data_IF_874064540519
#
_entry.id   IF_874064540519
#
_cell.length_a   1.000
_cell.length_b   1.000
_cell.length_c   1.000
_cell.angle_alpha   90.00
_cell.angle_beta   90.00
_cell.angle_gamma   90.00
#
_symmetry.space_group_name_H-M   'P 1'
#
loop_
_entity.id
_entity.type
_entity.pdbx_description
1 polymer ?
#
# COMPACT_ATOMS: atom_id res chain seq x y z
N UNK A 1 -68.87 -0.96 -78.11
CA UNK A 1 -70.03 0.18 -78.92
C UNK A 1 -70.82 0.38 -77.05
N UNK A 2 -71.21 1.53 -77.50
CA UNK A 2 -72.19 2.09 -76.07
C UNK A 2 -72.14 2.45 -74.75
N UNK A 3 -71.99 3.88 -74.29
CA UNK A 3 -71.75 4.52 -73.29
C UNK A 3 -73.11 4.09 -72.65
N UNK A 4 -73.25 4.98 -71.37
CA UNK A 4 -73.88 5.58 -70.57
C UNK A 4 -73.40 5.81 -68.92
N UNK A 5 -72.32 7.05 -68.76
CA UNK A 5 -73.20 8.08 -67.96
C UNK A 5 -73.67 7.70 -66.03
N UNK A 6 -73.23 8.26 -65.08
CA UNK A 6 -72.39 9.72 -65.51
C UNK A 6 -72.21 10.07 -63.89
N UNK A 7 -70.68 11.26 -63.53
CA UNK A 7 -71.05 11.99 -62.44
C UNK A 7 -71.26 11.58 -60.58
N UNK A 8 -70.45 11.77 -60.19
CA UNK A 8 -69.47 12.57 -59.44
C UNK A 8 -69.86 13.88 -58.35
N UNK A 9 -69.05 14.40 -57.52
CA UNK A 9 -67.94 13.98 -57.21
C UNK A 9 -68.06 14.90 -55.68
N UNK A 10 -66.62 14.21 -54.76
CA UNK A 10 -65.72 14.94 -53.92
C UNK A 10 -64.18 14.68 -54.01
N UNK A 11 -63.57 15.38 -52.85
CA UNK A 11 -62.22 15.84 -53.00
C UNK A 11 -61.56 16.25 -51.60
N UNK A 12 -60.23 15.84 -51.35
CA UNK A 12 -59.26 15.56 -51.95
C UNK A 12 -58.33 14.24 -51.39
N UNK A 13 -57.17 14.31 -51.74
CA UNK A 13 -56.27 13.65 -51.08
C UNK A 13 -54.79 14.31 -50.50
N UNK A 14 -53.81 13.49 -50.46
CA UNK A 14 -52.18 14.09 -50.20
C UNK A 14 -51.82 14.60 -48.93
N UNK A 15 -51.41 13.76 -47.28
CA UNK A 15 -50.21 13.97 -46.99
C UNK A 15 -49.41 14.90 -46.23
N UNK A 16 -48.93 14.65 -45.09
CA UNK A 16 -47.33 15.14 -44.01
C UNK A 16 -46.98 16.41 -43.70
N UNK A 17 -46.66 15.82 -42.44
CA UNK A 17 -46.26 16.31 -41.73
C UNK A 17 -45.85 18.14 -41.05
N UNK A 18 -45.63 18.41 -39.59
CA UNK A 18 -45.29 18.85 -38.71
C UNK A 18 -46.15 18.87 -37.36
N UNK A 19 -45.47 18.61 -36.13
CA UNK A 19 -44.10 19.19 -35.21
C UNK A 19 -44.90 19.81 -34.38
N UNK A 20 -44.49 19.38 -32.97
CA UNK A 20 -44.31 19.90 -31.26
C UNK A 20 -45.40 21.05 -31.08
N UNK A 21 -46.29 20.44 -29.85
CA UNK A 21 -46.08 20.93 -28.70
C UNK A 21 -47.20 20.30 -27.32
N UNK A 22 -46.46 19.09 -26.52
CA UNK A 22 -47.35 19.09 -25.21
C UNK A 22 -46.12 18.09 -24.22
N UNK A 23 -45.14 18.43 -24.20
CA UNK A 23 -44.46 18.26 -22.83
C UNK A 23 -44.82 18.28 -21.69
N UNK A 24 -45.80 17.57 -20.67
CA UNK A 24 -45.36 17.52 -19.45
C UNK A 24 -46.41 15.90 -18.98
N UNK A 25 -45.46 15.89 -17.76
CA UNK A 25 -45.98 13.94 -17.27
C UNK A 25 -45.76 13.17 -18.03
N UNK A 26 -44.53 13.12 -18.28
CA UNK A 26 -43.32 12.00 -17.96
C UNK A 26 -42.26 11.81 -17.56
N UNK A 27 -42.36 11.71 -16.08
CA UNK A 27 -40.88 12.04 -15.40
C UNK A 27 -41.06 11.77 -14.03
N UNK A 28 -41.82 10.42 -13.91
CA UNK A 28 -41.16 9.12 -12.54
C UNK A 28 -41.66 8.15 -12.76
N UNK A 29 -41.29 7.28 -13.26
CA UNK A 29 -41.64 5.68 -13.49
C UNK A 29 -40.24 5.24 -14.37
N UNK A 30 -38.90 5.37 -13.87
CA UNK A 30 -37.77 4.10 -14.23
C UNK A 30 -37.35 3.54 -12.96
N UNK A 31 -38.35 2.52 -12.07
CA UNK A 31 -38.17 1.86 -11.61
C UNK A 31 -36.84 0.85 -11.93
N UNK A 32 -35.80 0.49 -11.41
CA UNK A 32 -35.29 -0.49 -12.14
C UNK A 32 -35.81 -1.57 -11.68
N UNK A 33 -35.67 -2.71 -12.64
CA UNK A 33 -35.82 -3.91 -13.07
C UNK A 33 -34.85 -4.72 -12.23
N UNK A 34 -34.68 -4.72 -11.16
CA UNK A 34 -34.07 -5.75 -9.90
C UNK A 34 -34.63 -6.93 -9.61
N UNK A 35 -34.48 -8.05 -9.65
CA UNK A 35 -35.33 -8.99 -9.19
C UNK A 35 -35.07 -9.15 -7.64
N UNK A 36 -36.33 -9.95 -7.14
CA UNK A 36 -36.10 -9.37 -5.06
C UNK A 36 -35.25 -10.71 -4.73
N UNK A 37 -34.94 -11.32 -5.71
CA UNK A 37 -33.05 -11.97 -5.36
C UNK A 37 -31.79 -10.93 -5.29
N UNK A 38 -32.11 -10.22 -6.36
CA UNK A 38 -30.96 -9.14 -6.52
C UNK A 38 -30.87 -8.22 -5.36
N UNK A 39 -32.24 -7.69 -5.11
CA UNK A 39 -32.27 -6.52 -3.67
C UNK A 39 -32.35 -7.04 -3.08
N UNK A 40 -32.12 -8.49 -2.24
CA UNK A 40 -32.09 -9.19 -1.21
C UNK A 40 -30.73 -8.87 -1.19
N UNK A 41 -29.49 -9.71 -2.05
CA UNK A 41 -28.31 -9.85 -1.44
C UNK A 41 -27.67 -8.93 -1.70
N UNK A 42 -27.94 -7.36 -2.78
CA UNK A 42 -27.42 -5.86 -2.45
C UNK A 42 -28.13 -5.49 -0.94
N UNK A 43 -29.07 -5.25 -0.56
CA UNK A 43 -29.56 -5.33 0.97
C UNK A 43 -28.13 -6.21 1.97
N UNK A 44 -28.13 -7.32 1.46
CA UNK A 44 -27.36 -7.95 2.55
C UNK A 44 -26.13 -7.41 2.40
N UNK A 45 -25.24 -7.09 1.34
CA UNK A 45 -24.25 -6.54 1.37
C UNK A 45 -23.59 -5.24 2.03
N UNK A 46 -24.83 -4.17 1.71
CA UNK A 46 -25.14 -3.20 2.49
C UNK A 46 -25.10 -3.21 3.87
N UNK A 47 -25.67 -4.08 4.37
CA UNK A 47 -25.73 -4.32 5.96
C UNK A 47 -24.33 -4.80 6.18
N UNK A 48 -23.50 -5.45 5.48
CA UNK A 48 -22.28 -6.46 5.88
C UNK A 48 -21.09 -5.23 5.88
N UNK A 49 -21.05 -4.26 4.95
CA UNK A 49 -20.55 -2.76 4.94
C UNK A 49 -20.47 -2.02 6.00
N UNK A 50 -21.79 -1.74 6.59
CA UNK A 50 -22.09 -0.61 7.40
C UNK A 50 -21.64 -1.38 8.90
N UNK A 51 -21.80 -2.76 8.86
CA UNK A 51 -21.01 -3.19 10.10
C UNK A 51 -19.48 -3.18 9.85
N UNK A 52 -19.00 -3.56 8.98
CA UNK A 52 -17.49 -3.63 9.22
C UNK A 52 -17.05 -2.17 8.95
N UNK A 53 -17.97 -1.19 8.71
CA UNK A 53 -17.39 0.61 9.54
C UNK A 53 -17.79 0.36 10.76
N UNK A 54 -18.51 0.27 11.60
CA UNK A 54 -18.76 0.13 12.89
C UNK A 54 -17.97 -0.17 13.77
N UNK A 55 -17.40 -1.61 13.24
CA UNK A 55 -15.96 -2.26 13.85
C UNK A 55 -14.79 -1.58 13.61
N UNK A 56 -14.57 -0.99 12.15
CA UNK A 56 -13.27 0.12 11.78
C UNK A 56 -13.27 1.43 12.60
N UNK A 57 -14.82 1.85 12.57
CA UNK A 57 -14.91 3.16 13.53
C UNK A 57 -15.87 3.35 13.96
N UNK A 58 -15.90 3.45 15.92
CA UNK A 58 -17.02 3.36 16.31
C UNK A 58 -18.25 4.56 15.72
N UNK A 59 -17.56 5.70 15.79
CA UNK A 59 -18.33 7.16 15.24
C UNK A 59 -19.41 6.87 14.06
N UNK A 60 -19.18 5.58 13.36
CA UNK A 60 -20.26 5.19 12.35
C UNK A 60 -21.68 4.64 12.64
N UNK A 61 -21.29 4.08 14.08
CA UNK A 61 -22.66 3.70 15.19
C UNK A 61 -24.06 4.71 15.19
N UNK A 62 -23.47 5.79 14.56
CA UNK A 62 -24.35 7.16 15.13
C UNK A 62 -25.10 7.72 14.07
N UNK A 63 -24.69 6.99 12.59
CA UNK A 63 -24.77 8.07 11.50
C UNK A 63 -24.94 6.82 10.67
N UNK A 64 -25.91 7.17 9.52
CA UNK A 64 -26.23 6.98 8.21
C UNK A 64 -25.57 7.33 7.03
N UNK A 65 -24.06 6.58 6.97
CA UNK A 65 -23.67 7.01 5.30
C UNK A 65 -24.51 6.83 3.97
N UNK A 66 -24.16 7.38 3.03
CA UNK A 66 -25.18 7.02 1.84
C UNK A 66 -23.83 6.51 1.64
N UNK A 67 -23.90 4.93 1.28
CA UNK A 67 -22.92 4.23 0.49
C UNK A 67 -23.53 3.87 -1.00
N UNK A 68 -24.27 4.42 -1.34
CA UNK A 68 -24.66 4.04 -3.31
C UNK A 68 -23.60 5.16 -3.94
N UNK A 69 -23.38 5.86 -3.39
CA UNK A 69 -22.28 6.82 -4.03
C UNK A 69 -20.98 6.70 -3.99
N UNK A 70 -20.55 5.18 -3.25
CA UNK A 70 -19.67 4.57 -3.93
C UNK A 70 -19.94 3.23 -4.70
N UNK A 71 -19.31 3.22 -5.68
CA UNK A 71 -19.67 2.13 -6.73
C UNK A 71 -19.33 0.96 -6.56
N UNK A 72 -19.72 -0.04 -5.84
CA UNK A 72 -19.00 -0.78 -5.21
C UNK A 72 -19.97 -2.21 -5.77
N UNK A 73 -19.11 -2.65 -6.94
CA UNK A 73 -18.33 -4.29 -7.07
C UNK A 73 -17.50 -4.57 -6.04
N UNK A 74 -17.45 -4.50 -5.01
CA UNK A 74 -16.75 -4.44 -3.99
C UNK A 74 -16.67 -5.64 -3.01
N UNK A 75 -16.08 -6.90 -3.28
CA UNK A 75 -16.17 -7.98 -2.00
C UNK A 75 -15.17 -7.08 -1.06
N UNK A 76 -15.17 -7.14 0.27
CA UNK A 76 -14.57 -6.72 1.41
C UNK A 76 -13.32 -7.85 1.45
N UNK A 77 -12.42 -8.01 0.26
CA UNK A 77 -11.07 -8.82 0.51
C UNK A 77 -10.34 -8.59 1.48
N UNK A 78 -10.00 -7.68 1.97
CA UNK A 78 -8.91 -7.22 3.04
C UNK A 78 -9.20 -5.65 4.21
N UNK A 79 -8.25 -5.24 4.61
CA UNK A 79 -8.67 -4.08 5.33
C UNK A 79 -8.43 -3.19 4.55
N UNK A 80 -7.64 -2.82 3.59
CA UNK A 80 -7.06 -1.55 2.27
C UNK A 80 -8.53 -1.29 1.92
N UNK A 81 -9.04 -1.81 1.19
CA UNK A 81 -10.87 -1.57 0.75
C UNK A 81 -11.73 -1.11 1.68
N UNK A 82 -11.69 -1.60 2.80
CA UNK A 82 -12.43 -0.99 3.96
C UNK A 82 -12.23 0.49 4.81
N UNK A 83 -10.87 0.54 4.79
CA UNK A 83 -10.22 1.97 5.06
C UNK A 83 -10.64 2.84 4.16
N UNK A 84 -10.42 2.51 2.94
CA UNK A 84 -10.67 3.48 1.75
C UNK A 84 -11.86 3.71 1.67
N UNK A 85 -13.14 3.05 1.70
CA UNK A 85 -14.85 3.05 1.66
C UNK A 85 -14.81 3.97 3.17
N UNK A 86 -14.11 3.81 4.24
CA UNK A 86 -14.19 4.20 5.23
C UNK A 86 -13.83 6.22 5.33
N UNK A 87 -12.80 6.55 4.63
CA UNK A 87 -12.19 7.68 4.66
C UNK A 87 -12.69 8.42 3.61
N UNK A 88 -12.78 8.01 2.36
CA UNK A 88 -14.05 8.37 1.56
C UNK A 88 -15.10 8.93 2.09
N UNK A 89 -16.80 8.39 3.04
CA UNK A 89 -17.16 8.48 3.16
C UNK A 89 -16.85 9.84 4.70
N UNK A 90 -16.15 10.01 5.16
CA UNK A 90 -15.56 10.85 6.31
C UNK A 90 -15.00 12.03 5.30
N UNK A 91 -14.46 11.73 4.26
CA UNK A 91 -14.00 13.00 3.60
C UNK A 91 -15.09 13.49 2.94
N UNK A 92 -16.32 12.93 2.50
CA UNK A 92 -17.63 13.98 2.57
C UNK A 92 -18.21 14.26 3.98
N UNK A 93 -18.43 13.58 4.39
CA UNK A 93 -19.06 14.52 6.01
C UNK A 93 -18.05 15.88 6.39
N UNK A 94 -16.82 15.58 6.29
CA UNK A 94 -16.24 16.39 6.72
C UNK A 94 -16.14 17.73 5.46
N UNK A 95 -16.69 17.36 3.94
CA UNK A 95 -16.99 18.63 2.80
C UNK A 95 -18.05 18.76 2.87
N UNK A 96 -19.06 18.85 3.70
CA UNK A 96 -20.23 19.39 3.97
C UNK A 96 -20.70 19.19 5.15
N UNK A 97 -19.93 19.91 6.19
CA UNK A 97 -20.03 20.04 7.74
C UNK A 97 -19.96 21.44 7.77
N UNK A 98 -20.85 22.56 8.77
CA UNK A 98 -21.30 23.52 8.27
C UNK A 98 -19.40 23.93 9.07
N UNK A 99 -19.12 25.17 8.43
CA UNK A 99 -17.53 25.65 8.60
C UNK A 99 -17.91 27.26 8.78
N UNK A 100 -19.23 27.92 9.19
CA UNK A 100 -19.29 29.34 9.38
C UNK A 100 -18.75 29.84 10.43
N UNK A 101 -18.43 28.93 11.52
CA UNK A 101 -17.54 29.13 12.75
C UNK A 101 -16.29 29.81 12.61
N UNK A 102 -15.38 29.09 11.66
CA UNK A 102 -14.03 28.90 11.60
C UNK A 102 -13.32 30.14 10.87
N UNK A 103 -12.81 30.61 11.72
CA UNK A 103 -11.51 32.22 10.85
C UNK A 103 -11.72 31.67 9.56
N UNK A 104 -10.57 32.73 8.47
CA UNK A 104 -10.38 32.45 7.37
C UNK A 104 -8.87 31.51 7.39
N UNK A 105 -8.16 32.02 8.36
CA UNK A 105 -6.79 30.73 8.62
C UNK A 105 -7.10 29.13 8.72
N UNK A 106 -8.26 29.24 9.64
CA UNK A 106 -8.74 27.98 9.47
C UNK A 106 -9.57 27.46 8.18
N UNK A 107 -10.29 27.74 7.91
CA UNK A 107 -10.52 27.36 6.60
C UNK A 107 -9.75 27.48 5.36
N UNK A 108 -8.85 28.07 5.35
CA UNK A 108 -7.72 27.59 4.21
C UNK A 108 -6.99 26.46 4.84
N UNK A 109 -6.32 26.00 6.34
CA UNK A 109 -6.11 24.39 6.71
C UNK A 109 -7.07 23.90 6.47
N UNK A 110 -8.41 23.80 6.72
CA UNK A 110 -8.84 22.72 6.40
C UNK A 110 -9.32 22.39 5.16
N UNK A 111 -8.98 23.04 4.27
CA UNK A 111 -9.20 22.95 3.04
C UNK A 111 -7.65 22.36 2.44
N UNK A 112 -6.94 22.80 2.67
CA UNK A 112 -5.26 21.78 2.41
C UNK A 112 -5.24 20.55 3.06
N UNK A 113 -5.89 20.26 4.52
CA UNK A 113 -6.00 19.03 4.70
C UNK A 113 -7.05 18.24 4.13
N UNK A 114 -8.29 18.58 4.33
CA UNK A 114 -8.92 17.79 3.00
C UNK A 114 -8.18 17.38 2.00
N UNK A 115 -7.07 17.96 1.16
CA UNK A 115 -6.56 17.58 -0.57
C UNK A 115 -6.14 16.45 -0.16
N UNK A 116 -5.28 16.63 1.49
CA UNK A 116 -3.94 16.01 1.97
C UNK A 116 -4.65 14.47 1.94
N UNK A 117 -5.71 14.26 2.50
CA UNK A 117 -6.67 13.68 3.16
C UNK A 117 -7.10 12.55 1.88
N UNK A 118 -8.15 13.93 0.98
CA UNK A 118 -7.93 12.56 -0.51
C UNK A 118 -6.61 12.08 -1.26
N UNK A 119 -5.56 13.06 -1.72
CA UNK A 119 -4.29 12.45 -1.47
C UNK A 119 -3.59 11.01 -0.79
N UNK A 120 -3.92 10.98 0.19
CA UNK A 120 -3.82 9.64 1.07
C UNK A 120 -4.73 8.44 1.06
N UNK A 121 -5.85 8.76 0.73
CA UNK A 121 -6.87 7.66 0.57
C UNK A 121 -6.55 7.30 -1.21
N UNK A 122 -5.85 7.94 -2.14
CA UNK A 122 -6.04 7.89 -3.33
C UNK A 122 -4.51 6.77 -3.21
N UNK A 123 -3.52 6.86 -2.39
CA UNK A 123 -2.61 6.63 -2.34
C UNK A 123 -2.94 4.59 -1.94
N UNK A 124 -3.61 5.07 -0.82
CA UNK A 124 -4.59 3.86 -0.09
C UNK A 124 -2.85 2.55 0.96
N UNK A 125 -2.39 3.95 1.10
CA UNK A 125 -0.60 3.38 2.12
C UNK A 125 -1.23 3.23 3.69
N UNK A 126 -1.63 2.34 4.65
CA UNK A 126 -2.15 2.55 5.75
C UNK A 126 -1.38 1.44 6.73
N UNK A 127 -1.35 1.96 7.85
CA UNK A 127 -0.64 1.36 9.02
C UNK A 127 -1.51 -0.05 9.20
N UNK A 128 0.15 -1.23 9.66
CA UNK A 128 -0.42 -2.11 9.94
C UNK A 128 -0.15 -2.56 11.51
N UNK A 129 -1.44 -3.25 11.90
CA UNK A 129 -1.52 -3.19 13.68
C UNK A 129 -0.83 -4.49 13.56
N UNK A 130 0.44 -4.81 13.88
CA UNK A 130 1.55 -5.55 14.33
C UNK A 130 1.46 -5.56 16.14
N UNK A 131 1.05 -5.09 16.41
CA UNK A 131 1.34 -4.77 18.09
C UNK A 131 0.55 -5.58 18.92
N UNK A 132 -0.52 -5.67 18.68
CA UNK A 132 -2.03 -6.02 19.64
C UNK A 132 -2.66 -7.21 18.92
N UNK A 133 -3.27 -8.09 19.48
CA UNK A 133 -4.61 -8.98 18.58
C UNK A 133 -5.85 -7.81 19.03
N UNK A 134 -6.58 -8.22 17.93
CA UNK A 134 -7.65 -7.50 17.91
C UNK A 134 -7.60 -6.24 16.83
N UNK A 135 -8.93 -5.49 16.37
CA UNK A 135 -8.51 -3.98 16.02
C UNK A 135 -8.16 -3.05 16.80
N UNK A 136 -7.37 -2.15 16.59
CA UNK A 136 -6.44 -1.27 17.45
C UNK A 136 -6.47 0.07 16.48
N UNK A 137 -6.20 1.35 17.18
CA UNK A 137 -5.52 2.30 16.54
C UNK A 137 -4.42 2.18 16.17
N UNK A 138 -3.02 2.70 15.57
CA UNK A 138 -1.60 2.66 14.97
C UNK A 138 -1.79 4.10 14.69
N UNK A 139 -0.97 4.63 15.21
CA UNK A 139 -0.44 6.19 15.16
C UNK A 139 0.67 6.24 13.65
N UNK A 140 2.07 5.57 14.20
CA UNK A 140 3.09 5.16 13.03
C UNK A 140 2.62 3.91 13.07
N UNK A 141 2.95 2.92 11.82
CA UNK A 141 3.43 1.78 12.16
C UNK A 141 4.81 1.61 12.09
N UNK A 142 5.69 0.69 12.20
CA UNK A 142 7.03 0.65 12.59
C UNK A 142 8.06 0.75 10.77
N UNK A 143 6.83 0.89 9.81
CA UNK A 143 7.28 0.60 8.73
C UNK A 143 7.74 2.44 8.28
N UNK A 144 6.58 3.56 9.23
CA UNK A 144 6.60 4.46 9.02
C UNK A 144 5.12 4.81 8.52
N UNK A 145 4.21 3.99 8.07
CA UNK A 145 3.55 4.80 7.65
C UNK A 145 2.80 5.25 8.42
N UNK A 146 2.24 6.38 8.47
CA UNK A 146 1.58 7.54 8.90
C UNK A 146 0.00 6.72 9.05
N UNK A 147 -1.13 6.66 10.23
CA UNK A 147 -2.32 7.08 10.30
C UNK A 147 -2.96 8.17 9.46
N UNK A 148 -4.22 8.01 9.00
CA UNK A 148 -4.89 9.65 8.17
C UNK A 148 -4.32 10.28 9.00
N UNK A 149 -4.13 10.27 10.37
CA UNK A 149 -4.26 11.82 11.03
C UNK A 149 -2.83 12.23 11.55
N UNK A 150 -2.31 11.33 11.78
CA UNK A 150 -0.56 11.64 11.74
C UNK A 150 -0.07 11.81 10.29
N UNK A 151 -0.59 11.44 9.40
CA UNK A 151 -0.35 12.33 7.88
C UNK A 151 -0.79 13.78 7.32
N UNK A 152 -1.86 14.02 8.20
CA UNK A 152 -2.14 15.20 8.19
C UNK A 152 -1.25 16.22 8.86
N UNK A 153 -0.72 15.84 10.02
CA UNK A 153 -0.21 16.53 11.32
C UNK A 153 1.29 16.82 10.22
N UNK A 154 1.81 15.52 9.85
CA UNK A 154 3.27 15.50 9.26
C UNK A 154 3.10 16.21 7.92
N UNK A 155 2.45 16.53 6.76
CA UNK A 155 2.18 16.93 5.68
C UNK A 155 1.63 18.68 6.06
N UNK A 156 1.37 18.86 7.06
CA UNK A 156 1.33 20.59 7.22
C UNK A 156 2.71 20.83 7.89
N UNK A 157 3.58 20.36 7.88
CA UNK A 157 5.07 20.96 8.28
C UNK A 157 5.21 20.38 10.18
N UNK A 158 4.52 19.76 10.82
CA UNK A 158 4.42 19.41 11.86
C UNK A 158 5.12 17.34 12.50
N UNK A 159 5.88 17.55 11.50
CA UNK A 159 6.35 15.65 11.43
C UNK A 159 7.32 15.52 13.00
N UNK A 160 7.58 16.45 13.97
CA UNK A 160 7.91 16.21 14.95
C UNK A 160 7.37 15.93 16.04
N UNK A 161 5.69 16.33 16.06
CA UNK A 161 4.56 16.37 16.91
C UNK A 161 4.25 14.80 16.39
N UNK A 162 4.02 14.32 14.98
CA UNK A 162 3.57 13.38 15.09
C UNK A 162 4.58 12.51 15.35
N UNK A 163 5.91 12.11 15.21
CA UNK A 163 6.49 11.49 15.67
C UNK A 163 6.64 11.60 17.30
N UNK A 164 6.55 12.36 18.03
CA UNK A 164 6.82 12.22 19.76
C UNK A 164 5.23 11.80 19.84
N UNK A 165 3.83 12.18 19.04
CA UNK A 165 2.54 11.39 19.26
C UNK A 165 2.67 9.65 19.30
N UNK A 166 3.83 9.53 18.56
CA UNK A 166 3.43 7.71 18.05
C UNK A 166 4.47 7.24 19.45
N UNK A 167 5.38 8.26 19.74
CA UNK A 167 6.23 7.81 20.89
C UNK A 167 5.43 7.76 22.52
N UNK A 168 4.46 8.43 22.61
CA UNK A 168 3.88 8.63 23.60
C UNK A 168 2.74 7.83 23.50
N UNK A 169 2.04 7.51 22.82
CA UNK A 169 0.43 7.45 22.11
C UNK A 169 0.17 6.28 21.02
N UNK A 170 1.32 5.51 20.50
CA UNK A 170 1.28 4.73 19.04
C UNK A 170 0.07 4.08 19.02
N UNK A 171 -1.00 3.47 20.29
CA UNK A 171 -1.83 2.80 19.86
C UNK A 171 -3.31 3.27 20.37
N UNK A 172 -3.28 4.22 20.69
CA UNK A 172 -4.15 5.06 21.43
C UNK A 172 -5.43 6.07 20.42
N UNK A 173 -6.75 5.96 20.89
CA UNK A 173 -7.62 6.99 20.53
C UNK A 173 -7.34 8.06 20.95
N UNK A 174 -7.55 8.91 19.65
CA UNK A 174 -7.08 10.56 19.98
C UNK A 174 -8.23 11.19 20.65
N UNK A 175 -9.04 10.52 21.52
CA UNK A 175 -9.48 11.04 22.52
C UNK A 175 -8.96 11.02 24.01
N UNK A 176 -7.81 10.21 23.98
CA UNK A 176 -6.91 9.83 25.09
C UNK A 176 -5.68 10.23 24.74
N UNK A 177 -5.27 10.50 23.77
CA UNK A 177 -3.69 11.46 23.54
C UNK A 177 -3.54 12.77 24.35
N UNK A 178 -2.53 12.68 24.98
CA UNK A 178 -2.24 13.89 25.78
C UNK A 178 -1.18 14.87 25.23
N UNK A 179 -0.53 14.65 24.32
CA UNK A 179 0.54 14.76 23.83
C UNK A 179 1.02 16.57 23.54
N UNK A 180 1.92 17.07 23.99
CA UNK A 180 1.52 18.69 23.98
C UNK A 180 1.72 18.96 22.51
N UNK A 181 1.31 20.13 22.12
CA UNK A 181 0.73 20.60 20.82
C UNK A 181 -0.24 19.99 20.02
N UNK A 182 -0.66 19.23 20.26
CA UNK A 182 -1.72 18.33 19.35
C UNK A 182 -2.83 19.01 19.38
N UNK A 183 -3.36 19.83 20.89
CA UNK A 183 -4.43 20.84 21.10
C UNK A 183 -4.50 22.11 19.65
N UNK A 184 -3.30 22.63 19.94
CA UNK A 184 -2.59 24.19 19.37
C UNK A 184 -3.10 23.77 17.48
N UNK A 185 -2.27 22.61 17.14
CA UNK A 185 -2.19 22.34 15.84
C UNK A 185 -4.28 21.62 15.50
N UNK A 186 -4.71 21.06 16.64
CA UNK A 186 -6.07 20.57 15.94
C UNK A 186 -7.01 22.69 15.92
N UNK A 187 -6.65 23.10 16.80
CA UNK A 187 -7.45 23.92 16.54
C UNK A 187 -7.14 25.04 15.24
N UNK A 188 -5.42 25.20 15.05
CA UNK A 188 -4.87 25.85 13.82
C UNK A 188 -5.47 25.20 12.60
N UNK A 189 -5.73 23.64 12.62
CA UNK A 189 -6.77 23.06 11.60
C UNK A 189 -7.39 23.03 10.75
N UNK A 190 -8.91 23.33 11.52
CA UNK A 190 -9.86 23.59 11.41
C UNK A 190 -10.96 22.58 11.55
N UNK A 191 -9.91 21.73 11.73
CA UNK A 191 -10.94 20.50 12.15
C UNK A 191 -11.31 20.53 14.06
N UNK A 192 -12.51 19.92 14.37
CA UNK A 192 -12.39 19.38 15.71
C UNK A 192 -12.36 18.16 15.69
N UNK A 193 -11.75 17.66 17.67
CA UNK A 193 -11.83 16.27 17.92
C UNK A 193 -12.63 15.58 17.44
N UNK A 194 -13.80 15.77 17.37
CA UNK A 194 -14.92 14.05 16.71
C UNK A 194 -14.64 14.60 15.47
N UNK A 195 -14.26 15.49 14.37
CA UNK A 195 -14.07 15.30 13.03
C UNK A 195 -12.94 14.52 12.85
N UNK A 196 -11.65 15.07 13.81
CA UNK A 196 -10.46 14.27 13.70
C UNK A 196 -10.57 12.99 14.16
N UNK A 197 -11.38 12.20 15.36
CA UNK A 197 -11.62 10.88 15.39
C UNK A 197 -12.49 10.17 14.78
N UNK A 198 -13.64 10.91 13.63
CA UNK A 198 -13.99 10.01 12.40
C UNK A 198 -12.80 9.94 11.59
N UNK A 199 -11.86 10.91 11.32
CA UNK A 199 -10.95 10.21 10.31
C UNK A 199 -9.95 9.08 11.30
N UNK A 200 -9.53 8.91 11.99
CA UNK A 200 -8.78 7.72 13.11
C UNK A 200 -9.32 6.46 12.65
N UNK A 201 -9.26 5.59 11.76
CA UNK A 201 -9.27 4.08 11.50
C UNK A 201 -8.75 3.68 12.72
N UNK A 202 -8.83 2.30 13.08
CA UNK A 202 -8.08 1.09 13.75
C UNK A 202 -7.88 -0.27 12.50
N UNK A 203 -7.02 -0.28 13.16
CA UNK A 203 -6.15 -1.68 11.62
C UNK A 203 -6.71 -2.70 12.52
N UNK A 204 -6.62 -4.15 11.37
CA UNK A 204 -7.21 -5.25 12.16
C UNK A 204 -5.72 -5.42 12.74
N UNK A 205 -5.28 -7.00 13.86
CA UNK A 205 -3.99 -7.38 14.39
C UNK A 205 -3.65 -8.08 12.82
N UNK A 206 -2.51 -8.01 12.59
CA UNK A 206 -1.76 -9.00 11.55
C UNK A 206 -0.99 -10.01 12.21
N UNK A 207 -1.84 -11.39 11.98
CA UNK A 207 -0.89 -12.66 12.80
C UNK A 207 0.32 -12.94 11.53
N UNK A 208 1.14 -12.80 12.75
CA UNK A 208 2.38 -12.79 11.60
C UNK A 208 3.00 -13.89 11.09
N UNK A 209 3.38 -14.03 9.81
CA UNK A 209 4.30 -15.04 9.21
C UNK A 209 5.72 -15.44 10.01
N UNK A 210 5.84 -16.03 10.79
CA UNK A 210 7.56 -16.11 11.31
C UNK A 210 8.15 -16.89 10.22
N UNK A 211 9.39 -15.51 9.79
CA UNK A 211 10.09 -15.85 8.96
C UNK A 211 11.79 -15.91 9.32
N UNK A 212 12.33 -16.95 9.47
CA UNK A 212 13.53 -17.59 9.96
C UNK A 212 14.59 -17.81 8.45
N UNK A 213 15.91 -17.49 9.09
CA UNK A 213 16.41 -17.28 7.84
C UNK A 213 18.34 -18.22 8.56
N UNK A 214 19.19 -18.82 7.55
CA UNK A 214 20.32 -19.07 8.28
C UNK A 214 20.96 -18.00 9.26
N UNK A 215 22.15 -18.75 9.94
CA UNK A 215 21.91 -17.67 11.03
C UNK A 215 23.07 -16.69 10.41
N UNK A 216 23.79 -17.20 9.22
CA UNK A 216 24.80 -16.22 8.86
C UNK A 216 24.40 -15.14 8.17
N UNK A 217 22.78 -15.37 7.53
CA UNK A 217 22.32 -14.25 7.19
C UNK A 217 21.40 -13.62 7.55
N UNK A 218 20.58 -13.92 8.82
CA UNK A 218 20.23 -13.18 10.10
C UNK A 218 21.14 -12.00 10.61
N UNK A 219 22.58 -12.57 11.22
CA UNK A 219 23.57 -11.74 11.27
C UNK A 219 23.67 -10.73 10.32
N UNK A 220 23.87 -10.92 9.48
CA UNK A 220 24.27 -9.86 8.53
C UNK A 220 23.22 -8.96 7.80
N UNK A 221 21.97 -9.54 7.94
CA UNK A 221 20.72 -8.60 8.17
C UNK A 221 20.69 -7.60 9.44
N UNK A 222 21.44 -8.05 10.33
CA UNK A 222 21.12 -7.20 11.59
C UNK A 222 22.34 -6.30 11.91
N UNK A 223 23.43 -6.54 10.64
CA UNK A 223 24.43 -5.65 10.62
C UNK A 223 25.81 -6.25 10.59
N UNK A 224 25.97 -7.50 10.83
CA UNK A 224 27.11 -8.22 11.66
C UNK A 224 27.73 -9.54 10.61
N UNK A 225 28.44 -9.20 9.88
CA UNK A 225 29.15 -9.84 8.30
C UNK A 225 29.93 -11.14 9.18
N UNK A 226 30.56 -10.61 10.18
CA UNK A 226 31.68 -11.73 10.77
C UNK A 226 31.09 -13.54 10.42
N UNK A 227 30.40 -14.00 10.91
CA UNK A 227 29.55 -15.67 10.39
C UNK A 227 29.69 -15.68 8.89
N UNK A 228 29.04 -14.62 8.02
CA UNK A 228 28.74 -14.81 6.86
C UNK A 228 30.53 -14.86 5.77
N UNK A 229 31.22 -13.79 6.61
CA UNK A 229 32.63 -13.87 5.93
C UNK A 229 33.37 -14.75 6.45
N UNK A 230 33.14 -15.43 7.78
CA UNK A 230 34.26 -16.59 8.15
C UNK A 230 33.62 -17.63 7.25
N UNK A 231 32.17 -17.81 7.21
CA UNK A 231 31.76 -19.28 5.99
C UNK A 231 32.35 -19.50 4.66
N UNK A 232 32.60 -18.43 4.32
CA UNK A 232 32.93 -17.68 2.93
C UNK A 232 34.12 -18.02 2.96
N UNK A 233 35.15 -17.87 4.01
CA UNK A 233 36.52 -17.53 3.69
C UNK A 233 36.77 -19.08 4.09
N UNK A 234 36.13 -19.80 4.87
CA UNK A 234 36.51 -21.21 5.29
C UNK A 234 35.63 -22.22 4.23
N UNK A 235 35.14 -22.10 2.88
CA UNK A 235 34.66 -22.80 2.13
C UNK A 235 33.20 -23.68 2.52
N UNK A 236 33.09 -22.80 3.76
CA UNK A 236 31.64 -23.94 4.02
C UNK A 236 30.30 -23.16 3.28
N UNK A 237 30.54 -21.88 2.70
CA UNK A 237 29.68 -21.73 1.92
C UNK A 237 30.38 -20.96 0.88
N UNK A 238 29.69 -21.47 -0.57
CA UNK A 238 30.17 -20.92 -1.78
C UNK A 238 29.63 -19.46 -2.15
N UNK A 239 30.70 -19.21 -2.86
CA UNK A 239 30.37 -17.46 -3.13
C UNK A 239 28.73 -17.50 -4.00
N UNK A 240 28.30 -18.37 -4.53
CA UNK A 240 27.08 -18.36 -5.33
C UNK A 240 25.87 -19.07 -5.01
N UNK A 241 26.58 -19.50 -3.66
CA UNK A 241 25.02 -20.56 -2.90
C UNK A 241 24.00 -19.39 -2.98
N UNK A 242 23.17 -19.38 -3.00
CA UNK A 242 21.55 -19.20 -2.85
C UNK A 242 20.83 -19.42 -1.29
N UNK A 243 20.48 -17.98 -1.47
CA UNK A 243 19.23 -17.64 -0.13
C UNK A 243 18.09 -17.78 -0.50
N UNK A 244 16.86 -17.85 -0.13
CA UNK A 244 15.14 -17.80 -1.12
C UNK A 244 16.01 -17.58 -2.07
N UNK A 245 16.25 -18.30 -3.40
CA UNK A 245 16.51 -17.90 -4.63
C UNK A 245 17.73 -17.06 -4.98
N UNK A 246 18.51 -16.21 -4.19
CA UNK A 246 18.67 -14.83 -4.31
C UNK A 246 20.36 -15.38 -3.71
N UNK A 247 21.20 -15.09 -4.61
CA UNK A 247 22.91 -14.90 -4.47
C UNK A 247 23.65 -14.24 -3.15
N UNK A 248 24.47 -14.33 -2.56
CA UNK A 248 24.77 -13.43 -1.68
C UNK A 248 25.38 -12.09 -2.46
N UNK A 249 25.43 -11.70 -3.66
CA UNK A 249 25.70 -10.59 -4.29
C UNK A 249 24.41 -9.70 -4.44
N UNK A 250 23.36 -10.55 -4.55
CA UNK A 250 22.04 -9.61 -4.17
C UNK A 250 22.01 -9.43 -2.80
N UNK A 251 22.26 -10.34 -1.79
CA UNK A 251 22.01 -9.96 -0.27
C UNK A 251 22.73 -8.54 -0.57
N UNK A 252 24.00 -8.53 -0.69
CA UNK A 252 25.31 -7.21 -0.85
C UNK A 252 24.53 -5.94 -1.36
N UNK A 253 24.23 -6.21 -2.69
CA UNK A 253 23.29 -5.33 -3.53
C UNK A 253 22.14 -4.98 -3.06
N UNK A 254 21.43 -5.45 -2.27
CA UNK A 254 20.07 -5.03 -1.59
C UNK A 254 20.60 -4.12 -0.23
N UNK A 255 21.58 -4.18 0.54
CA UNK A 255 21.88 -4.09 1.76
C UNK A 255 22.86 -2.60 1.82
N UNK A 256 23.33 -2.27 0.15
CA UNK A 256 23.96 -1.40 0.19
C UNK A 256 25.29 -1.54 0.39
N UNK A 257 26.31 -2.86 0.91
CA UNK A 257 27.53 -3.37 1.10
C UNK A 257 28.41 -3.04 0.18
N UNK A 258 28.88 -1.97 -0.48
CA UNK A 258 29.97 -2.17 -1.59
C UNK A 258 31.25 -2.68 -1.38
N UNK A 259 31.58 -3.15 0.36
CA UNK A 259 32.93 -3.84 0.42
C UNK A 259 32.75 -5.18 0.11
N UNK A 260 31.36 -5.79 0.36
CA UNK A 260 31.10 -7.18 0.54
C UNK A 260 30.87 -7.47 -1.01
N UNK A 261 30.15 -6.09 -1.64
CA UNK A 261 30.34 -6.38 -3.42
C UNK A 261 31.54 -6.97 -3.94
N UNK A 262 32.53 -6.12 -3.89
CA UNK A 262 33.47 -6.48 -4.02
C UNK A 262 34.74 -7.52 -3.86
N UNK A 263 34.73 -7.64 -2.62
CA UNK A 263 34.79 -9.08 -2.04
C UNK A 263 34.22 -10.19 -2.54
N UNK A 264 33.29 -10.58 -2.72
CA UNK A 264 32.36 -11.07 -3.61
C UNK A 264 32.90 -11.85 -4.97
N UNK A 265 33.24 -10.26 -5.75
CA UNK A 265 33.35 -10.53 -6.82
C UNK A 265 35.23 -10.90 -7.47
N UNK A 266 35.89 -10.69 -6.23
CA UNK A 266 36.93 -10.94 -5.71
C UNK A 266 36.80 -12.63 -5.85
N UNK A 267 36.12 -12.65 -5.41
CA UNK A 267 36.11 -14.41 -4.70
C UNK A 267 35.62 -15.02 -5.99
N UNK A 268 34.90 -14.63 -7.12
CA UNK A 268 34.58 -15.14 -8.14
C UNK A 268 32.84 -15.46 -8.54
N UNK A 269 31.99 -14.44 -7.08
CA UNK A 269 30.71 -14.44 -7.63
C UNK A 269 30.07 -13.99 -8.98
N UNK A 270 29.16 -14.80 -9.62
CA UNK A 270 28.78 -14.55 -10.82
C UNK A 270 28.17 -13.40 -11.13
N UNK A 271 28.84 -12.28 -11.23
CA UNK A 271 28.20 -10.76 -11.32
C UNK A 271 26.41 -11.00 -12.59
N UNK A 272 26.69 -11.66 -13.45
CA UNK A 272 25.17 -11.92 -14.38
C UNK A 272 23.92 -12.97 -14.00
N UNK A 273 24.23 -13.27 -12.57
CA UNK A 273 23.27 -14.26 -11.42
C UNK A 273 22.43 -13.72 -11.61
N UNK A 274 21.07 -14.04 -11.70
CA UNK A 274 19.84 -13.50 -11.54
C UNK A 274 18.99 -14.39 -10.25
N UNK A 275 18.53 -13.74 -9.55
CA UNK A 275 17.32 -14.05 -8.77
C UNK A 275 16.27 -15.07 -9.27
N UNK A 276 15.72 -15.45 -8.01
CA UNK A 276 14.51 -16.78 -8.47
C UNK A 276 13.88 -16.67 -7.42
N UNK A 277 12.65 -17.43 -7.58
CA UNK A 277 11.58 -17.42 -6.56
C UNK A 277 11.90 -17.82 -5.16
N UNK A 278 12.78 -19.09 -5.04
CA UNK A 278 13.05 -19.68 -3.60
C UNK A 278 12.61 -20.40 -3.59
N UNK A 279 11.12 -21.01 -3.81
CA UNK A 279 10.06 -21.90 -3.81
C UNK A 279 9.09 -21.58 -5.45
N UNK A 280 8.10 -22.98 -5.05
CA UNK A 280 7.92 -23.37 -6.16
C UNK A 280 6.50 -22.29 -6.69
N UNK A 281 5.92 -21.94 -7.60
CA UNK A 281 5.20 -20.95 -7.90
C UNK A 281 3.81 -21.61 -7.35
N UNK A 282 3.22 -22.60 -7.09
CA UNK A 282 2.12 -23.13 -6.30
C UNK A 282 2.06 -22.76 -4.79
N UNK A 283 3.09 -22.65 -4.29
CA UNK A 283 3.26 -22.65 -3.17
C UNK A 283 3.53 -21.00 -2.72
N UNK A 284 3.95 -20.48 -3.82
CA UNK A 284 3.55 -19.01 -3.68
C UNK A 284 2.48 -18.27 -3.93
N UNK A 285 1.39 -18.92 -4.23
CA UNK A 285 -0.14 -18.53 -4.41
C UNK A 285 -0.95 -18.50 -3.17
N UNK A 286 0.04 -19.22 -2.20
CA UNK A 286 -0.84 -19.90 -0.86
C UNK A 286 -0.14 -19.22 0.42
N UNK A 287 0.99 -17.98 -0.21
CA UNK A 287 1.19 -16.92 0.90
C UNK A 287 0.76 -16.32 1.87
N UNK A 288 0.76 -16.01 3.18
CA UNK A 288 0.54 -15.42 4.18
C UNK A 288 -0.61 -16.51 5.28
N UNK A 289 -1.02 -17.41 4.26
CA UNK A 289 -2.16 -18.72 4.89
C UNK A 289 -0.62 -19.78 5.81
N UNK A 290 0.36 -19.01 6.12
CA UNK A 290 1.65 -19.66 6.90
C UNK A 290 1.49 -19.60 8.21
N UNK A 291 2.15 -19.70 9.23
CA UNK A 291 2.15 -19.56 10.63
C UNK A 291 4.18 -19.30 10.60
N UNK A 292 4.35 -19.90 9.65
CA UNK A 292 6.07 -20.18 10.22
C UNK A 292 6.41 -20.58 8.51
N UNK A 293 7.59 -20.19 7.86
CA UNK A 293 8.54 -19.92 6.68
C UNK A 293 10.05 -20.01 6.90
N UNK A 294 10.56 -21.02 6.81
CA UNK A 294 12.04 -21.21 6.95
C UNK A 294 12.89 -21.04 5.85
N UNK A 295 14.00 -19.98 5.46
CA UNK A 295 14.45 -19.92 4.29
C UNK A 295 15.74 -20.89 4.62
N UNK A 296 16.68 -21.40 3.95
CA UNK A 296 18.11 -22.48 3.76
C UNK A 296 18.77 -21.85 2.75
N UNK A 297 20.33 -22.12 2.54
CA UNK A 297 21.10 -22.36 1.82
C UNK A 297 20.72 -23.48 1.08
N UNK A 298 20.34 -23.48 -0.40
CA UNK A 298 20.55 -23.72 -1.43
C UNK A 298 19.37 -25.13 -1.54
N UNK A 299 18.57 -25.00 -0.85
CA UNK A 299 16.97 -25.94 -0.66
C UNK A 299 16.32 -24.74 -1.14
N UNK A 300 15.13 -25.18 -1.57
CA UNK A 300 13.73 -24.88 -1.61
C UNK A 300 13.27 -23.70 -0.31
N UNK A 301 12.80 -22.88 0.19
CA UNK A 301 11.84 -22.18 1.07
C UNK A 301 11.17 -22.95 1.70
N UNK A 302 10.74 -23.27 2.84
CA UNK A 302 10.07 -24.60 3.84
C UNK A 302 8.77 -23.31 4.53
N UNK A 303 7.19 -23.98 4.51
CA UNK A 303 6.18 -23.82 4.46
C UNK A 303 5.46 -24.42 5.54
N UNK A 304 5.10 -23.81 6.62
CA UNK A 304 4.35 -24.98 7.62
C UNK A 304 3.08 -23.52 8.71
N UNK A 305 2.67 -24.71 8.97
CA UNK A 305 1.23 -23.96 9.80
C UNK A 305 0.33 -23.59 9.33
N UNK A 306 -0.78 -23.93 10.07
CA UNK A 306 -2.11 -23.32 9.33
C UNK A 306 -2.34 -21.81 9.85
N UNK A 307 -2.58 -20.84 9.24
CA UNK A 307 -2.19 -19.84 9.13
C UNK A 307 -3.70 -18.94 8.89
N UNK A 308 -4.37 -17.81 9.28
CA UNK A 308 -5.30 -17.04 8.52
C UNK A 308 -4.56 -16.08 7.85
N UNK A 309 -5.40 -15.77 6.54
CA UNK A 309 -4.09 -15.05 5.72
C UNK A 309 -4.12 -13.62 6.34
N UNK A 310 -2.48 -13.43 6.67
CA UNK A 310 -1.92 -12.24 7.24
C UNK A 310 -0.67 -11.75 6.81
N UNK A 311 0.17 -10.70 6.76
CA UNK A 311 1.36 -10.47 6.28
C UNK A 311 2.19 -9.50 7.37
N UNK A 312 2.25 -10.68 8.28
CA UNK A 312 3.43 -9.65 9.26
C UNK A 312 4.34 -10.54 9.51
N UNK A 313 5.61 -10.06 9.16
CA UNK A 313 6.95 -11.19 9.51
C UNK A 313 7.00 -10.57 10.41
N UNK A 314 7.42 -11.91 11.44
CA UNK A 314 8.12 -12.04 12.68
C UNK A 314 9.45 -12.61 12.62
N UNK A 315 10.20 -12.11 13.09
CA UNK A 315 11.73 -12.42 13.68
C UNK A 315 12.54 -11.83 13.97
N UNK A 316 14.09 -11.83 14.40
CA UNK A 316 14.55 -11.09 15.19
C UNK A 316 14.95 -9.43 13.98
N UNK A 317 15.11 -9.80 12.66
CA UNK A 317 15.39 -9.24 11.71
C UNK A 317 14.35 -8.17 11.19
N UNK A 318 12.99 -8.33 11.63
CA UNK A 318 11.53 -7.36 11.57
C UNK A 318 11.98 -6.52 12.36
N UNK A 319 12.08 -6.70 13.76
CA UNK A 319 12.62 -5.72 14.80
C UNK A 319 12.83 -4.24 14.88
N UNK A 320 14.28 -4.07 13.39
CA UNK A 320 14.84 -3.23 13.18
C UNK A 320 14.27 -2.75 11.96
N UNK A 321 14.44 -1.69 11.94
CA UNK A 321 13.45 -0.59 10.69
C UNK A 321 14.46 -0.69 9.46
N UNK A 322 15.93 -1.16 9.64
CA UNK A 322 17.29 -1.47 8.36
C UNK A 322 17.10 -2.69 8.24
N UNK A 323 17.09 -3.35 8.95
CA UNK A 323 17.28 -4.99 8.65
C UNK A 323 15.81 -5.49 8.33
N UNK A 324 14.98 -4.98 8.28
CA UNK A 324 13.79 -5.04 7.96
C UNK A 324 13.51 -4.59 6.98
N UNK A 325 14.34 -3.44 6.24
CA UNK A 325 13.60 -2.88 4.94
C UNK A 325 14.56 -4.25 4.29
N UNK A 326 15.98 -4.58 4.29
CA UNK A 326 16.59 -5.49 3.56
C UNK A 326 15.94 -6.72 3.83
N UNK A 327 15.49 -7.59 4.60
CA UNK A 327 14.57 -8.93 4.20
C UNK A 327 13.16 -8.68 3.85
N UNK A 328 12.78 -7.43 3.81
CA UNK A 328 11.49 -7.03 2.42
C UNK A 328 12.22 -6.85 1.31
N UNK A 329 13.17 -6.65 0.74
CA UNK A 329 13.64 -6.42 -0.26
C UNK A 329 14.10 -7.78 -1.08
N UNK A 330 14.33 -8.76 0.16
CA UNK A 330 15.00 -10.21 -0.13
C UNK A 330 13.60 -11.08 0.07
N UNK A 331 12.25 -10.34 0.41
CA UNK A 331 10.90 -11.39 0.65
C UNK A 331 10.84 -12.89 -0.09
N UNK A 332 11.04 -13.57 -0.13
CA UNK A 332 10.79 -14.80 -1.32
C UNK A 332 9.34 -15.00 -1.05
N UNK A 333 8.92 -14.52 -0.07
CA UNK A 333 6.84 -15.07 0.37
C UNK A 333 6.09 -14.70 -0.57
N UNK A 334 6.54 -13.47 -0.67
CA UNK A 334 5.63 -12.68 -1.56
C UNK A 334 5.65 -12.69 -3.04
N UNK A 335 6.45 -13.67 -3.68
CA UNK A 335 6.80 -13.91 -4.89
C UNK A 335 8.54 -13.41 -4.82
N UNK A 336 9.14 -13.03 -4.32
CA UNK A 336 10.68 -12.59 -4.71
C UNK A 336 10.26 -11.23 -5.97
N UNK A 337 11.46 -11.43 -6.03
CA UNK A 337 11.99 -10.98 -7.69
C UNK A 337 12.58 -11.87 -8.34
N UNK A 338 11.78 -12.74 -9.00
CA UNK A 338 12.34 -13.47 -10.29
C UNK A 338 12.89 -12.60 -11.47
N UNK A 339 14.40 -13.37 -12.01
CA UNK A 339 14.99 -12.71 -13.10
C UNK A 339 15.86 -11.24 -12.66
N UNK A 340 15.62 -10.52 -11.04
CA UNK A 340 16.76 -9.25 -10.49
C UNK A 340 18.09 -9.58 -10.73
N UNK A 341 18.90 -8.98 -11.17
CA UNK A 341 20.39 -9.31 -11.06
C UNK A 341 20.63 -7.91 -9.94
N UNK A 342 21.79 -8.03 -9.49
CA UNK A 342 22.30 -7.27 -8.12
C UNK A 342 22.44 -5.77 -8.72
N UNK A 343 22.07 -5.45 -9.91
CA UNK A 343 22.19 -3.85 -10.10
C UNK A 343 20.28 -3.25 -9.82
N UNK A 344 19.99 -3.93 -10.04
CA UNK A 344 18.48 -4.03 -9.90
C UNK A 344 17.89 -3.98 -8.21
N UNK A 345 18.73 -5.20 -7.55
CA UNK A 345 18.23 -4.86 -6.16
C UNK A 345 18.84 -4.12 -5.51
N UNK A 346 19.83 -3.16 -6.04
CA UNK A 346 20.40 -1.89 -5.31
C UNK A 346 19.73 -0.72 -5.86
N UNK A 347 19.06 -0.72 -6.65
CA UNK A 347 18.33 0.55 -7.59
C UNK A 347 16.86 0.34 -7.10
N UNK A 348 16.02 -0.58 -6.72
CA UNK A 348 15.34 -1.10 -6.48
C UNK A 348 14.49 -0.04 -5.35
N UNK A 349 13.22 0.98 -5.51
CA UNK A 349 12.79 1.38 -4.64
C UNK A 349 12.18 0.44 -3.43
N UNK A 350 12.26 0.92 -2.06
CA UNK A 350 11.29 0.13 -0.86
C UNK A 350 9.86 0.21 -1.42
N UNK A 351 9.92 -0.93 -1.59
CA UNK A 351 7.93 -1.85 -1.32
C UNK A 351 7.95 -1.95 -0.07
N UNK A 352 7.12 -0.91 0.57
CA UNK A 352 6.02 -0.44 1.53
C UNK A 352 5.18 -1.93 1.49
N UNK A 353 4.67 -2.46 0.75
CA UNK A 353 3.82 -3.63 0.68
C UNK A 353 4.53 -4.98 -0.29
N UNK A 354 3.81 -6.04 0.73
CA UNK A 354 3.65 -7.57 -0.35
C UNK A 354 2.99 -7.28 -1.55
N UNK A 355 2.83 -6.23 -2.37
CA UNK A 355 2.06 -5.91 -3.00
C UNK A 355 3.09 -5.76 -4.67
N UNK A 356 4.18 -6.08 -4.90
CA UNK A 356 4.94 -6.38 -5.81
C UNK A 356 5.77 -7.64 -6.27
N UNK A 357 4.48 -8.37 -6.31
CA UNK A 357 5.02 -10.10 -7.65
C UNK A 357 3.30 -10.66 -7.54
N UNK A 358 2.42 -10.17 -7.23
CA UNK A 358 1.36 -10.80 -7.84
C UNK A 358 1.08 -11.08 -9.61
N UNK A 359 1.50 -11.76 -9.69
CA UNK A 359 1.38 -12.62 -11.35
C UNK A 359 1.29 -11.26 -12.53
N UNK A 360 2.85 -10.99 -12.39
CA UNK A 360 3.83 -10.34 -13.43
C UNK A 360 3.34 -9.15 -14.00
N UNK A 361 2.37 -8.35 -12.86
CA UNK A 361 1.29 -7.20 -13.20
C UNK A 361 2.34 -6.30 -12.38
N UNK A 362 3.49 -5.25 -12.98
CA UNK A 362 3.65 -4.44 -12.67
C UNK A 362 2.63 -3.34 -12.51
N UNK A 363 2.40 -3.02 -11.04
CA UNK A 363 1.81 -1.94 -10.13
C UNK A 363 3.23 -0.55 -10.39
N UNK A 364 2.91 0.27 -10.95
CA UNK A 364 3.79 1.80 -10.67
C UNK A 364 4.00 1.57 -9.39
N UNK A 365 5.47 1.25 -9.30
CA UNK A 365 6.13 2.47 -7.62
C UNK A 365 6.24 3.54 -8.31
N UNK A 366 5.19 4.38 -7.49
CA UNK A 366 5.71 5.59 -7.12
C UNK A 366 7.04 6.11 -6.20
N UNK A 367 7.81 6.50 -6.85
CA UNK A 367 9.31 6.41 -6.56
C UNK A 367 9.11 7.80 -5.50
N UNK A 368 9.19 7.49 -4.07
CA UNK A 368 9.55 8.55 -3.04
C UNK A 368 11.18 8.97 -3.50
N UNK A 369 11.28 10.37 -3.74
CA UNK A 369 12.08 10.76 -3.70
C UNK A 369 12.89 10.97 -4.97
N UNK A 370 11.92 11.80 -5.78
CA UNK A 370 12.67 12.43 -7.46
C UNK A 370 12.02 13.69 -8.01
N UNK A 371 10.95 14.78 -6.70
CA UNK A 371 11.02 16.10 -7.29
C UNK A 371 10.86 16.86 -5.80
N UNK A 372 11.75 17.85 -5.82
CA UNK A 372 11.53 19.27 -4.84
C UNK A 372 10.06 19.17 -4.09
N UNK A 373 10.04 19.43 -2.74
CA UNK A 373 9.32 20.15 -2.22
C UNK A 373 10.62 20.97 -1.47
N UNK A 374 10.68 22.23 -1.96
CA UNK A 374 11.72 23.38 -0.99
C UNK A 374 10.65 24.24 -0.18
N UNK A 375 11.46 23.99 0.86
CA UNK A 375 11.03 24.98 2.53
C UNK A 375 12.18 24.17 3.36
N UNK A 376 13.43 24.43 3.88
CA UNK A 376 14.27 24.05 4.95
C UNK A 376 13.48 24.83 6.18
N UNK A 377 13.06 23.55 6.68
CA UNK A 377 12.53 23.99 8.40
C UNK A 377 13.97 24.60 9.33
N UNK A 378 13.67 25.68 9.69
CA UNK A 378 14.90 26.17 10.67
C UNK A 378 14.60 25.37 11.75
N UNK A 379 15.09 24.01 11.54
CA UNK A 379 15.76 23.49 12.99
C UNK A 379 17.44 23.09 12.91
N UNK A 380 17.91 23.04 14.43
CA UNK A 380 19.18 22.99 14.35
C UNK A 380 19.53 21.52 13.42
N UNK A 381 19.82 21.14 12.70
CA UNK A 381 20.45 19.79 11.80
C UNK A 381 21.54 18.88 12.29
N UNK A 382 20.67 17.83 12.66
CA UNK A 382 21.73 16.70 12.88
C UNK A 382 22.63 16.53 11.77
N UNK A 383 23.64 17.03 11.51
CA UNK A 383 24.22 16.74 10.15
C UNK A 383 24.51 15.26 9.86
N UNK A 384 24.47 14.50 10.60
CA UNK A 384 24.18 13.00 10.58
C UNK A 384 22.82 12.95 9.77
N UNK A 385 22.95 11.74 8.73
CA UNK A 385 21.98 11.08 7.64
C UNK A 385 21.10 10.01 8.88
N UNK A 386 20.09 10.08 8.67
CA UNK A 386 19.33 8.75 9.40
C UNK A 386 19.59 7.51 8.84
N UNK A 387 19.32 6.24 9.22
CA UNK A 387 19.46 5.01 9.13
C UNK A 387 19.22 4.78 7.63
N UNK A 388 18.08 5.52 7.28
CA UNK A 388 17.71 5.21 6.12
C UNK A 388 17.94 6.21 4.97
N UNK A 389 18.68 7.37 5.14
CA UNK A 389 19.39 8.28 4.03
C UNK A 389 20.48 7.48 3.81
N UNK A 390 21.46 6.99 4.70
CA UNK A 390 22.66 5.81 4.61
C UNK A 390 22.34 5.20 3.97
N UNK A 391 21.55 3.95 4.24
CA UNK A 391 20.78 2.74 3.40
C UNK A 391 21.00 3.19 1.88
N UNK A 392 19.63 4.55 1.14
CA UNK A 392 19.75 4.86 0.31
C UNK A 392 21.00 5.77 -0.37
N UNK A 393 21.78 6.23 0.26
CA UNK A 393 23.25 6.76 -0.01
C UNK A 393 24.35 5.39 -0.28
N UNK A 394 24.48 4.30 0.26
CA UNK A 394 25.16 3.18 0.22
C UNK A 394 24.83 2.31 -0.88
N UNK A 395 23.64 2.34 -1.24
CA UNK A 395 23.06 1.66 -2.17
C UNK A 395 23.14 2.13 -3.21
N UNK A 396 23.20 3.09 -3.85
CA UNK A 396 23.17 4.53 -4.60
C UNK A 396 25.05 4.16 -5.52
N UNK A 397 25.85 3.97 -4.08
CA UNK A 397 26.92 4.07 -4.43
C UNK A 397 27.55 2.06 -4.98
N UNK A 398 26.69 1.50 -4.32
CA UNK A 398 26.55 -0.43 -5.10
C UNK A 398 26.22 0.21 -6.52
N UNK A 399 25.07 0.77 -6.86
CA UNK A 399 24.40 0.94 -7.92
C UNK A 399 25.12 1.67 -9.06
N UNK A 400 25.89 2.72 -8.50
CA UNK A 400 27.12 3.65 -9.80
C UNK A 400 28.28 2.35 -9.93
N UNK A 401 28.59 1.62 -8.87
CA UNK A 401 30.12 0.64 -9.08
C UNK A 401 29.39 -0.54 -9.59
N UNK A 402 28.19 -0.97 -9.76
CA UNK A 402 27.92 -2.40 -10.66
C UNK A 402 27.63 -1.78 -12.13
N UNK A 403 27.28 -0.32 -12.12
CA UNK A 403 27.23 -0.26 -13.73
C UNK A 403 28.71 0.22 -14.51
N UNK A 404 29.72 0.30 -13.42
CA UNK A 404 30.74 0.56 -14.03
C UNK A 404 31.56 -1.04 -14.36
N UNK A 405 31.02 -1.92 -13.80
CA UNK A 405 31.74 -3.28 -13.99
C UNK A 405 31.10 -3.57 -15.61
N UNK A 406 30.35 -2.89 -15.81
CA UNK A 406 29.00 -3.13 -17.03
C UNK A 406 27.43 -3.78 -17.43
N UNK A 407 27.55 -4.32 -15.55
CA UNK A 407 26.17 -4.85 -15.76
C UNK A 407 25.19 -3.85 -15.81
N UNK A 408 24.71 -4.40 -16.47
CA UNK A 408 23.06 -3.36 -17.33
C UNK A 408 21.78 -3.53 -15.98
N UNK A 409 20.76 -3.17 -16.18
CA UNK A 409 19.41 -3.30 -15.60
C UNK A 409 18.82 -4.45 -15.90
N UNK A 410 18.18 -5.33 -15.83
CA UNK A 410 17.63 -6.17 -16.25
C UNK A 410 15.76 -5.71 -16.75
N UNK A 411 16.07 -5.36 -18.05
CA UNK A 411 15.12 -4.57 -18.28
C UNK A 411 13.82 -5.37 -18.16
N UNK A 412 12.33 -4.94 -17.42
CA UNK A 412 11.73 -5.80 -17.24
C UNK A 412 11.30 -5.94 -18.41
N UNK A 413 11.70 -7.54 -19.30
CA UNK A 413 11.11 -8.30 -20.16
C UNK A 413 9.52 -8.30 -19.84
N UNK A 414 8.59 -7.70 -21.18
CA UNK A 414 7.29 -7.83 -21.09
C UNK A 414 7.35 -9.29 -21.23
N UNK A 415 6.54 -10.07 -20.18
CA UNK A 415 6.50 -12.12 -20.04
C UNK A 415 4.82 -11.28 -21.20
N UNK A 416 5.05 -11.40 -22.62
CA UNK A 416 4.05 -11.54 -23.28
C UNK A 416 3.46 -13.03 -23.52
N UNK A 417 1.85 -12.76 -22.57
CA UNK A 417 1.14 -13.82 -22.56
C UNK A 417 1.59 -14.61 -23.96
N UNK A 418 1.97 -15.76 -24.24
CA UNK A 418 1.47 -16.71 -25.09
C UNK A 418 0.54 -17.20 -24.81
N UNK A 419 -0.77 -16.92 -25.44
CA UNK A 419 -2.04 -17.72 -24.73
C UNK A 419 -1.82 -19.06 -25.35
N UNK A 420 -2.17 -20.19 -24.78
CA UNK A 420 -2.34 -21.55 -25.77
C UNK A 420 -3.92 -21.22 -26.67
N UNK A 421 -3.32 -21.66 -27.86
CA UNK A 421 -4.67 -21.94 -28.85
C UNK A 421 -4.90 -23.74 -28.50
#
# INVERSE_FOLDING_TARGET
MKRKNRLSPFVSVLTFLALITSTLLASNLIASDASPSQNRAYNQQQHAVYRALCELNRQWSTRSPDLNVINTDFAIASDVPLIRIHLSLALRELHDADTSRLNATQKHQRKNHLKTLQTYINAGQFPQNVFVEGRRPVFIDPCGTHCAVGHLIAMSGHASLANMINEEHQLDYLSDIRTEGLRQWQEASGFSLAELALIQPTYQHLRGTTLTYPKEVEEYLLGNSDALMSALKNGSIDVNARVGGKTILHLAAAAGDLDLVKRLLEGGADLDAVSTLGCDKTTVKRVGRWTLVSVHWNTPTVFSGKGKPGIGFNGAVYQNARSRYIANVLNDVDGGREGFNALDFAIQPPAMHGNYAYWGRQLKAYPFGAKRFGHKPNQEASTEPTPMERLTQDRAAVAKWLRQQGLQENGLQDVKQESPQ
#
